data_IF_712580498807
#
_entry.id   IF_712580498807
#
_cell.length_a   1.000
_cell.length_b   1.000
_cell.length_c   1.000
_cell.angle_alpha   90.00
_cell.angle_beta   90.00
_cell.angle_gamma   90.00
#
_symmetry.space_group_name_H-M   'P 1'
#
loop_
_entity.id
_entity.type
_entity.pdbx_description
1 polymer ?
#
# COMPACT_ATOMS: atom_id res chain seq x y z
N UNK A 1 20.62 3.83 -11.81
CA UNK A 1 20.61 4.22 -10.10
C UNK A 1 19.61 5.17 -9.55
N UNK A 2 18.48 4.42 -8.84
CA UNK A 2 17.28 5.27 -8.25
C UNK A 2 17.71 5.86 -6.84
N UNK A 3 17.66 7.50 -6.89
CA UNK A 3 18.03 8.20 -5.84
C UNK A 3 16.59 8.53 -5.27
N UNK A 4 15.31 7.97 -4.78
CA UNK A 4 14.45 8.45 -4.46
C UNK A 4 14.30 8.72 -3.38
N UNK A 5 13.82 9.71 -3.43
CA UNK A 5 13.41 10.71 -1.61
C UNK A 5 12.71 9.45 -0.30
N UNK A 6 12.32 9.69 0.52
CA UNK A 6 12.28 8.72 1.50
C UNK A 6 10.54 8.96 1.18
N UNK A 7 9.80 9.79 0.63
CA UNK A 7 8.82 9.77 0.67
C UNK A 7 8.36 9.03 -0.82
N UNK A 8 9.09 8.69 -1.46
CA UNK A 8 9.14 8.18 -2.71
C UNK A 8 9.22 7.04 -2.54
N UNK A 9 10.21 7.06 -1.52
CA UNK A 9 10.24 4.93 -0.97
C UNK A 9 8.78 4.67 -0.33
N UNK A 10 8.62 5.20 0.32
CA UNK A 10 7.07 4.93 1.21
C UNK A 10 5.86 4.53 0.04
N UNK A 11 5.76 5.38 -1.17
CA UNK A 11 4.73 5.39 -1.88
C UNK A 11 5.36 4.25 -2.67
N UNK A 12 6.34 3.83 -3.15
CA UNK A 12 6.31 2.85 -3.77
C UNK A 12 5.68 1.09 -3.12
N UNK A 13 6.40 1.67 -1.93
CA UNK A 13 6.40 0.58 -1.38
C UNK A 13 4.57 0.30 -1.08
N UNK A 14 4.02 1.13 -0.95
CA UNK A 14 2.75 1.29 -0.26
C UNK A 14 2.26 0.76 -1.83
N UNK A 15 2.37 1.02 -3.26
CA UNK A 15 1.67 0.43 -4.24
C UNK A 15 2.12 -0.89 -4.55
N UNK A 16 3.32 -1.06 -4.08
CA UNK A 16 3.87 -2.72 -4.10
C UNK A 16 2.88 -3.80 -3.51
N UNK A 17 2.45 -3.41 -1.80
CA UNK A 17 1.69 -3.76 -0.91
C UNK A 17 0.19 -4.11 -1.95
N UNK A 18 -0.36 -2.80 -2.20
CA UNK A 18 -1.70 -2.99 -2.67
C UNK A 18 -2.01 -3.62 -3.67
N UNK A 19 -1.05 -3.70 -4.97
CA UNK A 19 -0.67 -4.72 -5.85
C UNK A 19 -1.10 -6.50 -5.66
N UNK A 20 -0.44 -6.67 -4.45
CA UNK A 20 -0.28 -8.27 -3.92
C UNK A 20 -1.83 -8.28 -3.68
N UNK A 21 -2.06 -7.28 -2.78
CA UNK A 21 -3.67 -7.35 -2.27
C UNK A 21 -4.77 -7.64 -3.13
N UNK A 22 -4.55 -6.97 -4.22
CA UNK A 22 -5.38 -7.07 -5.24
C UNK A 22 -4.90 -8.40 -5.86
N UNK A 23 -4.07 -8.39 -6.20
CA UNK A 23 -3.97 -10.10 -6.93
C UNK A 23 -4.43 -10.90 -6.01
N UNK A 24 -4.46 -11.09 -5.13
CA UNK A 24 -5.02 -11.81 -3.82
C UNK A 24 -6.23 -12.38 -4.07
N UNK A 25 -7.15 -11.19 -3.83
CA UNK A 25 -8.36 -10.49 -3.81
C UNK A 25 -8.80 -11.57 -5.29
N UNK A 26 -8.38 -10.93 -6.59
CA UNK A 26 -8.55 -11.22 -7.78
C UNK A 26 -8.41 -13.01 -8.29
N UNK A 27 -7.63 -13.49 -7.16
CA UNK A 27 -8.08 -14.78 -7.80
C UNK A 27 -8.60 -15.58 -6.78
N UNK A 28 -8.97 -15.18 -5.57
CA UNK A 28 -10.12 -15.70 -4.81
C UNK A 28 -11.80 -15.36 -5.21
N UNK A 29 -11.96 -14.50 -5.80
CA UNK A 29 -13.72 -14.22 -6.27
C UNK A 29 -13.74 -12.21 -6.60
N UNK A 30 -14.21 -12.41 -7.14
CA UNK A 30 -14.69 -10.72 -7.58
C UNK A 30 -15.26 -9.79 -6.43
N UNK A 31 -15.47 -10.62 -5.58
CA UNK A 31 -15.86 -9.24 -3.49
C UNK A 31 -14.34 -9.68 -3.34
N UNK A 32 -14.53 -7.82 -2.66
CA UNK A 32 -13.54 -7.84 -1.78
C UNK A 32 -13.57 -8.38 -0.31
N UNK A 33 -12.95 -8.85 0.38
CA UNK A 33 -13.44 -9.69 1.33
C UNK A 33 -13.13 -8.37 2.43
N UNK A 34 -13.95 -8.23 3.58
CA UNK A 34 -13.70 -7.09 4.82
C UNK A 34 -12.05 -7.41 5.31
N UNK A 35 -11.44 -8.51 5.23
CA UNK A 35 -10.36 -8.31 5.82
C UNK A 35 -9.21 -7.93 4.64
N UNK A 36 -9.36 -7.70 3.79
CA UNK A 36 -8.72 -6.94 2.31
C UNK A 36 -8.78 -5.58 2.61
N UNK A 37 -10.11 -4.88 3.15
CA UNK A 37 -10.32 -3.66 3.12
C UNK A 37 -9.37 -3.40 4.47
N UNK A 38 -9.74 -4.20 5.43
CA UNK A 38 -8.36 -3.84 6.55
C UNK A 38 -7.51 -3.84 6.26
N UNK A 39 -6.57 -4.99 5.22
CA UNK A 39 -5.30 -4.49 5.04
C UNK A 39 -5.24 -3.27 4.15
N UNK A 40 -5.63 -3.22 3.67
CA UNK A 40 -5.40 -1.79 2.71
C UNK A 40 -5.39 -0.36 3.79
N UNK A 41 -6.41 -0.80 4.82
CA UNK A 41 -6.48 0.66 5.65
C UNK A 41 -5.20 0.60 6.23
N UNK A 42 -4.31 -0.76 6.52
CA UNK A 42 -3.13 -1.26 7.64
C UNK A 42 -1.76 -0.39 6.59
N UNK A 43 -2.12 -0.52 5.20
CA UNK A 43 -1.18 -0.37 4.69
C UNK A 43 -0.84 1.44 4.27
N UNK A 44 -2.16 1.82 4.13
CA UNK A 44 -2.26 3.57 4.06
C UNK A 44 -1.83 3.86 5.45
N UNK A 45 -1.85 3.28 6.50
CA UNK A 45 -1.31 4.11 7.26
C UNK A 45 -0.36 4.36 7.96
N UNK A 46 -0.03 2.81 7.31
CA UNK A 46 1.66 2.51 7.36
C UNK A 46 2.63 3.64 6.42
N UNK A 47 1.99 3.83 5.21
CA UNK A 47 2.50 4.80 4.33
C UNK A 47 2.09 6.37 4.59
N UNK A 48 1.62 6.37 5.78
CA UNK A 48 0.86 7.84 6.05
C UNK A 48 2.32 8.27 7.18
N UNK A 49 2.64 7.03 7.83
CA UNK A 49 3.76 6.88 9.40
C UNK A 49 4.72 7.47 8.74
N UNK A 50 5.24 6.73 7.63
CA UNK A 50 6.19 6.73 7.13
C UNK A 50 6.96 7.87 6.19
N UNK A 51 6.47 8.63 5.81
CA UNK A 51 6.43 10.10 4.96
C UNK A 51 6.78 11.34 6.14
N UNK A 52 7.30 11.91 5.54
CA UNK A 52 7.94 13.23 5.85
C UNK A 52 6.79 14.31 4.85
N UNK A 53 6.05 15.54 6.15
CA UNK A 53 5.19 15.61 5.85
C UNK A 53 5.68 16.96 6.37
N UNK A 54 5.38 18.44 4.89
CA UNK A 54 6.22 19.86 5.38
C UNK A 54 4.55 20.19 5.28
N UNK A 55 4.72 21.36 6.51
CA UNK A 55 4.05 22.10 7.13
C UNK A 55 4.12 23.44 6.69
#
# INVERSE_FOLDING_TARGET
MNDYTKNELALIDLISDINKLFYFVGEENDQIPFESLKQFEKYCVKFVNAIEVEQ
#
